data_IF_114839679180
#
_entry.id   IF_114839679180
#
_cell.length_a   1.000
_cell.length_b   1.000
_cell.length_c   1.000
_cell.angle_alpha   90.00
_cell.angle_beta   90.00
_cell.angle_gamma   90.00
#
_symmetry.space_group_name_H-M   'P 1'
#
loop_
_entity.id
_entity.type
_entity.pdbx_description
1 polymer ?
#
# COMPACT_ATOMS: atom_id res chain seq x y z
N UNK A 1 1.76 0.50 -19.49
CA UNK A 1 2.02 -0.46 -18.48
C UNK A 1 2.99 -0.37 -17.98
N UNK A 2 3.39 0.25 -16.54
CA UNK A 2 4.91 0.07 -15.98
C UNK A 2 5.07 -1.73 -15.19
N UNK A 3 5.68 -2.31 -16.29
CA UNK A 3 5.29 -4.05 -15.26
C UNK A 3 6.73 -4.00 -14.15
N UNK A 4 7.86 -3.13 -14.67
CA UNK A 4 8.89 -3.29 -13.69
C UNK A 4 8.70 -2.51 -12.63
N UNK A 5 7.69 -1.86 -12.65
CA UNK A 5 7.35 -1.77 -10.82
C UNK A 5 6.64 -2.80 -10.23
N UNK A 6 5.95 -4.03 -10.98
CA UNK A 6 5.06 -4.63 -10.04
C UNK A 6 6.34 -6.06 -9.69
N UNK A 7 7.32 -6.08 -10.91
CA UNK A 7 8.23 -6.71 -10.68
C UNK A 7 9.35 -6.79 -9.52
N UNK A 8 9.52 -5.54 -9.48
CA UNK A 8 10.14 -4.76 -8.09
C UNK A 8 9.43 -4.90 -6.93
N UNK A 9 8.52 -4.40 -6.90
CA UNK A 9 7.56 -4.89 -5.72
C UNK A 9 7.73 -6.45 -4.90
N UNK A 10 7.18 -7.25 -6.26
CA UNK A 10 7.34 -8.51 -5.98
C UNK A 10 8.51 -8.72 -5.01
N UNK A 11 9.84 -8.82 -6.63
CA UNK A 11 11.48 -8.77 -5.42
C UNK A 11 11.12 -8.64 -4.09
N UNK A 12 10.99 -7.40 -3.65
CA UNK A 12 10.98 -6.89 -2.67
C UNK A 12 9.96 -7.02 -1.07
N UNK A 13 9.19 -7.72 -1.56
CA UNK A 13 7.93 -8.15 -0.92
C UNK A 13 8.80 -9.74 -0.47
N UNK A 14 9.05 -10.54 -1.09
CA UNK A 14 9.86 -11.82 -0.89
C UNK A 14 10.81 -11.61 0.01
N UNK A 15 11.83 -10.64 -0.61
CA UNK A 15 13.16 -10.24 -0.03
C UNK A 15 13.28 -9.71 1.18
N UNK A 16 12.45 -8.82 1.52
CA UNK A 16 12.22 -8.35 2.91
C UNK A 16 11.45 -9.30 3.92
N UNK A 17 10.91 -9.77 3.89
CA UNK A 17 9.42 -10.82 4.55
C UNK A 17 8.99 -10.00 4.99
N UNK A 18 8.15 -9.19 4.39
CA UNK A 18 7.07 -8.07 5.38
C UNK A 18 5.74 -8.60 5.57
N UNK A 19 5.67 -8.39 6.10
CA UNK A 19 4.21 -8.82 7.19
C UNK A 19 2.72 -8.15 6.33
N UNK A 20 3.03 -6.71 5.51
CA UNK A 20 2.08 -5.94 5.93
C UNK A 20 2.92 -4.87 4.35
N UNK A 21 1.41 -3.96 3.60
CA UNK A 21 2.17 -3.47 2.24
C UNK A 21 0.89 -2.23 2.99
N UNK A 22 2.01 -0.73 2.90
CA UNK A 22 1.17 0.30 2.67
C UNK A 22 1.73 0.84 1.36
N UNK A 23 0.39 1.31 0.39
CA UNK A 23 0.62 1.75 -0.61
C UNK A 23 -0.33 3.15 -0.35
N UNK A 24 0.90 4.11 -0.43
CA UNK A 24 0.70 5.31 -0.08
C UNK A 24 0.81 6.71 -1.87
N UNK A 25 -0.51 7.31 -2.52
CA UNK A 25 -0.86 7.62 -3.34
C UNK A 25 -0.88 9.39 -2.99
N UNK A 26 -0.64 9.82 -3.40
CA UNK A 26 -1.30 11.84 -3.22
C UNK A 26 -2.16 12.01 -4.30
N UNK A 27 -2.83 12.87 -3.34
CA UNK A 27 -3.87 13.38 -4.09
C UNK A 27 -3.58 13.95 -5.74
N UNK A 28 -4.31 13.87 -6.75
CA UNK A 28 -4.31 14.35 -7.69
C UNK A 28 -2.94 13.51 -8.93
N UNK A 29 -2.86 12.28 -8.17
CA UNK A 29 -1.46 11.64 -9.06
C UNK A 29 -2.09 10.18 -9.62
N UNK A 30 -2.93 10.84 -10.76
CA UNK A 30 -3.22 9.84 -11.49
C UNK A 30 -3.03 8.46 -12.01
N UNK A 31 -1.98 8.66 -12.09
CA UNK A 31 -0.93 7.34 -12.19
C UNK A 31 -0.71 6.44 -11.22
N UNK A 32 -0.49 6.80 -10.33
CA UNK A 32 -0.25 5.60 -9.14
C UNK A 32 -1.67 5.72 -8.80
N UNK A 33 -2.50 6.03 -8.98
CA UNK A 33 -3.63 5.68 -8.73
C UNK A 33 -4.57 4.60 -9.16
N UNK A 34 -4.33 4.80 -10.58
CA UNK A 34 -4.81 3.56 -11.48
C UNK A 34 -3.71 2.30 -11.33
N UNK A 35 -2.21 2.64 -10.92
CA UNK A 35 -1.70 1.52 -10.96
C UNK A 35 -1.64 0.72 -9.56
N UNK A 36 -2.31 1.66 -8.38
CA UNK A 36 -2.77 1.08 -7.41
C UNK A 36 -3.70 -0.30 -7.08
N UNK A 37 -4.25 -0.60 -8.24
CA UNK A 37 -5.29 -1.73 -8.35
C UNK A 37 -4.36 -2.50 -8.51
N UNK A 38 -3.39 -2.73 -9.66
CA UNK A 38 -2.22 -3.56 -10.04
C UNK A 38 -1.47 -4.15 -8.73
N UNK A 39 -1.19 -3.18 -7.89
CA UNK A 39 -0.35 -3.25 -6.93
C UNK A 39 -1.12 -3.80 -5.76
N UNK A 40 -2.31 -3.82 -5.89
CA UNK A 40 -3.13 -4.47 -4.69
C UNK A 40 -3.50 -5.75 -5.32
N UNK A 41 -3.94 -6.04 -6.13
CA UNK A 41 -4.13 -7.85 -7.56
C UNK A 41 -2.11 -8.47 -6.12
N UNK A 42 -1.65 -7.76 -6.47
CA UNK A 42 -0.18 -9.03 -6.46
C UNK A 42 0.16 -8.95 -4.68
N UNK A 43 -0.69 -8.05 -4.44
CA UNK A 43 -0.08 -7.83 -2.60
C UNK A 43 -0.90 -9.07 -2.05
N UNK A 44 -2.37 -8.70 -2.38
CA UNK A 44 -3.26 -9.59 -2.02
C UNK A 44 -3.19 -11.14 -2.82
N UNK A 45 -2.26 -11.55 -4.02
CA UNK A 45 -1.98 -12.89 -4.18
C UNK A 45 -1.03 -13.71 -3.29
N UNK A 46 -0.01 -12.75 -2.66
CA UNK A 46 0.74 -13.15 -2.02
C UNK A 46 0.11 -13.21 -0.28
N UNK A 47 -1.00 -13.44 -0.36
CA UNK A 47 -1.90 -13.22 1.01
C UNK A 47 -1.13 -12.22 2.12
N UNK A 48 -0.91 -11.40 1.58
CA UNK A 48 -0.22 -10.36 2.47
C UNK A 48 -1.44 -8.78 2.61
N UNK A 49 -1.40 -8.66 3.84
CA UNK A 49 -2.39 -7.20 4.16
C UNK A 49 -2.12 -5.72 3.38
N UNK A 50 -2.71 -5.57 2.60
CA UNK A 50 -2.66 -4.56 1.95
C UNK A 50 -3.54 -3.64 2.71
N UNK A 51 -3.08 -2.17 2.75
CA UNK A 51 -3.33 -1.22 2.82
C UNK A 51 -3.30 0.50 1.57
N UNK A 52 -4.22 0.48 1.03
CA UNK A 52 -4.05 2.16 0.00
C UNK A 52 -4.56 3.48 0.75
N UNK A 53 -3.79 4.07 0.73
CA UNK A 53 -4.04 5.37 1.37
C UNK A 53 -4.08 6.18 0.34
N UNK A 54 -4.72 7.54 0.35
CA UNK A 54 -4.36 8.99 -0.61
C UNK A 54 -4.66 10.21 0.22
N UNK A 55 -3.48 10.97 0.30
CA UNK A 55 -3.56 11.90 1.42
C UNK A 55 -2.80 12.80 0.56
N UNK A 56 -2.26 13.99 1.21
CA UNK A 56 -1.48 15.07 0.26
C UNK A 56 -0.71 15.60 1.64
N UNK A 57 -0.37 17.37 1.94
CA UNK A 57 0.25 17.73 2.37
C UNK A 57 -0.01 18.52 3.70
N UNK A 58 -1.23 18.30 4.36
CA UNK A 58 -1.80 19.23 4.73
C UNK A 58 -1.87 17.99 6.41
N UNK A 59 -2.71 18.41 7.32
CA UNK A 59 -2.47 18.14 8.19
C UNK A 59 -4.38 17.31 8.55
N UNK A 60 -4.94 17.46 7.34
CA UNK A 60 -6.34 17.67 7.26
C UNK A 60 -6.75 15.98 7.81
N UNK A 61 -6.21 14.85 7.37
CA UNK A 61 -6.62 13.48 7.74
C UNK A 61 -5.79 12.91 8.39
N UNK A 62 -4.67 13.29 9.15
CA UNK A 62 -4.06 12.48 9.88
C UNK A 62 -4.78 11.98 11.18
N UNK A 63 -5.73 11.83 11.55
CA UNK A 63 -6.56 11.15 12.62
C UNK A 63 -7.02 9.70 11.69
N UNK A 64 -7.58 9.78 10.86
CA UNK A 64 -7.88 8.88 9.73
C UNK A 64 -6.91 8.13 9.33
N UNK A 65 -5.33 8.45 9.01
CA UNK A 65 -4.24 8.08 8.33
C UNK A 65 -3.88 6.92 9.90
N UNK A 66 -3.94 7.77 10.63
CA UNK A 66 -3.46 7.15 12.18
C UNK A 66 -4.44 5.60 12.04
N UNK A 67 -5.75 5.88 12.27
CA UNK A 67 -6.62 4.66 13.09
C UNK A 67 -6.63 3.75 11.71
N UNK A 68 -6.48 3.83 10.20
CA UNK A 68 -6.39 3.29 9.66
C UNK A 68 -5.11 1.96 9.88
N UNK A 69 -4.08 2.31 9.87
CA UNK A 69 -2.65 2.11 9.91
C UNK A 69 -2.68 1.67 11.40
N UNK A 70 -3.48 1.87 12.32
CA UNK A 70 -3.38 0.99 13.73
C UNK A 70 -3.93 -0.10 13.49
N UNK A 71 -5.64 0.17 13.12
CA UNK A 71 -6.17 -1.20 12.53
C UNK A 71 -5.33 -2.46 11.23
N UNK A 72 -4.47 -2.10 10.57
CA UNK A 72 -3.22 -2.83 9.87
C UNK A 72 -2.41 -3.35 10.82
N UNK A 73 -1.92 -2.47 11.66
CA UNK A 73 -1.09 -3.31 12.91
C UNK A 73 -1.33 -4.34 13.26
N UNK A 74 -3.53 -4.50 13.89
CA UNK A 74 -3.74 -5.21 15.01
C UNK A 74 -3.75 -6.44 14.13
N UNK A 75 -4.52 -6.37 12.55
CA UNK A 75 -4.15 -7.11 11.74
C UNK A 75 -3.07 -8.22 11.75
N UNK A 76 -2.08 -7.82 11.39
CA UNK A 76 -0.78 -8.18 11.47
C UNK A 76 0.26 -8.73 12.53
N UNK A 77 -0.31 -8.35 13.92
CA UNK A 77 0.39 -8.53 15.11
C UNK A 77 -0.53 -9.79 15.52
N UNK A 78 -1.43 -10.58 15.37
CA UNK A 78 -1.95 -11.87 15.11
C UNK A 78 -1.63 -13.35 14.15
#
# INVERSE_FOLDING_TARGET
>A
PNTHRMELNNEMIDEFKIDAVIDLTWQACHTYNIEAYEVQQLVKAKEIPYLHLESDYSSSDLESLKVRIEALLEMVAK
#
